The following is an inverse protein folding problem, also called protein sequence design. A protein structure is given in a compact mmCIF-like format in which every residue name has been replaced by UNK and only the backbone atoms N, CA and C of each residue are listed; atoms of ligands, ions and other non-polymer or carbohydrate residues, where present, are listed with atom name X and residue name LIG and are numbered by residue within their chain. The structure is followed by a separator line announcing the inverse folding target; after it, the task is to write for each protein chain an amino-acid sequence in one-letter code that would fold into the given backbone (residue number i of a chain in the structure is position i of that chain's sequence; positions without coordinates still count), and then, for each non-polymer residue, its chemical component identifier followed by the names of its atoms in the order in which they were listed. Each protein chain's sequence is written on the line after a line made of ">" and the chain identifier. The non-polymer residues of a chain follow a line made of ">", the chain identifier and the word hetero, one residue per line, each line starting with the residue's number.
data_IF_662787792535
#
_entry.id   IF_662787792535
#
_cell.length_a   1.000
_cell.length_b   1.000
_cell.length_c   1.000
_cell.angle_alpha   90.00
_cell.angle_beta   90.00
_cell.angle_gamma   90.00
#
_symmetry.space_group_name_H-M   'P 1'
#
loop_
_entity.id
_entity.type
_entity.pdbx_description
1 polymer ?
#
# COMPACT_ATOMS: atom_id res chain seq x y z
N UNK A 1 -11.12 -18.84 14.41
CA UNK A 1 -10.49 -17.98 14.80
C UNK A 1 -8.86 -18.21 14.68
N UNK A 2 -8.36 -19.31 15.15
CA UNK A 2 -6.98 -19.41 15.20
C UNK A 2 -6.70 -20.29 14.01
N UNK A 3 -7.18 -20.48 12.90
CA UNK A 3 -6.78 -20.98 11.85
C UNK A 3 -6.05 -19.63 10.43
N UNK A 4 -6.75 -18.75 10.92
CA UNK A 4 -6.31 -17.39 10.76
C UNK A 4 -5.05 -16.80 11.05
N UNK A 5 -5.06 -16.75 12.18
CA UNK A 5 -3.27 -16.50 12.66
C UNK A 5 -2.14 -17.49 12.47
N UNK A 6 -2.33 -18.86 12.49
CA UNK A 6 -1.53 -20.01 12.17
C UNK A 6 -1.16 -19.49 10.69
N UNK A 7 -2.20 -19.45 9.48
CA UNK A 7 -1.81 -19.20 8.48
C UNK A 7 -1.28 -18.06 8.10
N UNK A 8 -1.26 -16.87 8.63
CA UNK A 8 -0.71 -15.22 8.48
C UNK A 8 0.76 -15.30 9.32
N UNK A 9 1.33 -15.95 10.15
CA UNK A 9 2.28 -16.22 10.44
C UNK A 9 3.23 -17.03 9.55
N UNK A 10 2.72 -17.83 8.88
CA UNK A 10 3.12 -19.22 8.47
C UNK A 10 3.48 -18.54 6.68
N UNK A 11 2.72 -18.17 6.21
CA UNK A 11 2.50 -17.49 4.76
C UNK A 11 2.61 -16.34 4.52
N UNK A 12 2.30 -15.16 5.33
CA UNK A 12 1.55 -13.82 5.34
C UNK A 12 0.36 -13.69 4.92
N UNK A 13 0.16 -12.19 4.91
CA UNK A 13 -0.85 -11.51 3.93
C UNK A 13 -0.28 -10.25 2.91
N UNK A 14 -0.31 -10.62 1.73
CA UNK A 14 -0.77 -9.68 0.35
C UNK A 14 -1.76 -9.34 -0.13
N UNK A 15 -2.03 -7.73 -0.27
CA UNK A 15 -2.73 -7.36 -0.48
C UNK A 15 -2.47 -6.24 -1.63
N UNK A 16 -2.89 -6.63 -2.80
CA UNK A 16 -2.47 -5.48 -4.14
C UNK A 16 -3.45 -4.67 -3.85
N UNK A 17 -3.37 -3.18 -4.34
CA UNK A 17 -4.41 -2.35 -4.62
C UNK A 17 -3.24 -1.13 -6.07
N UNK A 18 -4.30 -1.03 -6.59
CA UNK A 18 -4.22 -0.47 -8.21
C UNK A 18 -4.85 0.57 -8.25
N UNK A 19 -4.05 1.64 -8.48
CA UNK A 19 -4.28 3.35 -9.39
C UNK A 19 -4.78 3.40 -10.15
N UNK A 20 -6.30 3.39 -10.30
CA UNK A 20 -6.92 3.99 -11.79
C UNK A 20 -7.24 5.44 -12.09
N UNK A 21 -6.03 5.79 -13.19
CA UNK A 21 -6.93 7.14 -13.33
C UNK A 21 -5.17 7.73 -14.19
N UNK A 22 -5.45 8.50 -15.11
CA UNK A 22 -4.12 9.42 -16.20
C UNK A 22 -3.58 10.13 -15.25
N UNK A 23 -2.54 10.57 -15.14
CA UNK A 23 -1.28 11.13 -14.44
C UNK A 23 -1.47 10.49 -12.50
N UNK A 24 -2.18 9.39 -12.18
CA UNK A 24 -2.22 8.95 -10.96
C UNK A 24 -0.75 8.84 -10.50
N UNK A 25 -0.04 9.42 -9.21
CA UNK A 25 1.09 8.51 -8.94
C UNK A 25 1.25 8.02 -7.56
N UNK A 26 1.51 7.02 -7.08
CA UNK A 26 2.33 6.94 -5.72
C UNK A 26 3.46 7.08 -5.53
N UNK A 27 4.17 7.20 -4.14
CA UNK A 27 5.15 7.31 -4.25
C UNK A 27 5.40 6.81 -2.63
N UNK A 28 6.35 6.21 -2.22
CA UNK A 28 6.66 5.15 -0.58
C UNK A 28 7.58 6.02 -0.08
N UNK A 29 8.08 6.77 1.03
CA UNK A 29 8.88 7.28 1.71
C UNK A 29 8.63 6.36 3.31
N UNK A 30 9.67 5.86 3.44
CA UNK A 30 9.27 5.03 4.61
C UNK A 30 8.04 3.91 5.33
N UNK A 31 7.52 4.62 5.97
CA UNK A 31 6.34 4.17 6.41
C UNK A 31 4.92 5.19 6.16
N UNK A 32 5.46 6.00 5.23
CA UNK A 32 4.29 6.51 4.40
C UNK A 32 3.82 6.54 2.88
N UNK A 33 2.88 6.20 2.45
CA UNK A 33 2.84 6.61 0.89
C UNK A 33 2.07 7.87 0.71
N UNK A 34 2.63 8.63 -0.21
CA UNK A 34 2.39 9.64 -1.20
C UNK A 34 1.17 9.16 -1.85
N UNK A 35 -0.34 9.87 -2.19
CA UNK A 35 -0.91 9.43 -3.35
C UNK A 35 -1.26 10.75 -4.32
N UNK A 36 -0.94 11.22 -5.34
CA UNK A 36 -1.13 12.07 -6.27
C UNK A 36 -2.68 11.94 -7.21
N UNK A 37 -3.65 11.94 -6.99
CA UNK A 37 -4.36 11.08 -7.51
C UNK A 37 -5.55 12.18 -7.86
N UNK A 38 -4.82 13.70 -8.33
CA UNK A 38 -5.69 14.49 -9.19
C UNK A 38 -6.22 15.66 -8.16
N UNK A 39 -6.26 15.69 -6.69
CA UNK A 39 -6.57 16.33 -6.09
C UNK A 39 -5.60 17.33 -5.89
N UNK A 40 -6.12 18.85 -5.48
CA UNK A 40 -5.35 20.15 -4.85
C UNK A 40 -3.96 20.08 -4.14
N UNK A 41 -4.09 18.92 -3.37
CA UNK A 41 -3.07 18.93 -2.26
C UNK A 41 -2.98 16.81 -2.55
N UNK A 42 -1.27 16.46 -1.78
CA UNK A 42 -1.50 15.05 -2.07
C UNK A 42 -1.97 14.82 -0.87
N UNK A 43 -2.20 13.30 -0.82
CA UNK A 43 -2.95 12.37 0.03
C UNK A 43 -1.73 11.23 1.08
N UNK A 44 -1.48 11.46 2.58
CA UNK A 44 -0.42 11.15 3.15
C UNK A 44 -1.08 9.92 3.40
N UNK A 45 -0.76 8.79 3.65
CA UNK A 45 -1.35 7.92 4.36
C UNK A 45 0.11 7.03 4.91
N UNK A 46 0.13 7.26 6.54
CA UNK A 46 0.88 6.53 7.46
C UNK A 46 0.73 4.80 7.39
N UNK A 47 1.42 3.79 6.95
CA UNK A 47 1.07 2.79 7.00
C UNK A 47 1.17 2.46 9.16
N UNK A 48 0.78 1.26 9.20
CA UNK A 48 0.87 0.92 10.59
C UNK A 48 2.11 0.38 10.50
N UNK A 49 2.62 0.22 11.78
CA UNK A 49 3.34 -0.43 12.21
C UNK A 49 3.76 -2.08 11.83
N UNK A 50 4.84 -2.72 11.32
CA UNK A 50 4.51 -4.32 10.97
C UNK A 50 4.03 -4.10 9.24
N UNK A 51 3.41 -3.22 8.61
CA UNK A 51 3.01 -3.12 7.42
C UNK A 51 3.89 -2.29 6.66
N UNK A 52 4.45 -3.20 5.47
CA UNK A 52 5.19 -2.96 4.15
C UNK A 52 4.50 -2.52 2.91
N UNK A 53 4.49 -1.34 2.30
CA UNK A 53 3.71 -0.95 1.41
C UNK A 53 5.53 -1.15 0.04
N UNK A 54 5.15 -2.06 -1.05
CA UNK A 54 5.41 -2.32 -2.05
C UNK A 54 5.24 -1.15 -3.52
N UNK A 55 5.71 -0.63 -4.05
CA UNK A 55 5.34 0.26 -5.39
C UNK A 55 5.67 -1.05 -6.27
N UNK A 56 4.05 -1.15 -7.31
CA UNK A 56 4.78 -1.81 -8.25
C UNK A 56 4.04 -1.37 -9.66
N UNK A 57 5.43 -0.37 -10.77
CA UNK A 57 4.51 -0.08 -11.95
C UNK A 57 4.59 -1.31 -12.71
N UNK A 58 3.12 -1.31 -13.39
CA UNK A 58 2.87 -2.49 -14.45
C UNK A 58 3.87 -1.28 -15.71
N UNK A 59 5.02 -1.78 -16.08
CA UNK A 59 5.58 -1.38 -17.10
C UNK A 59 4.26 -2.26 -18.83
#
# INVERSE_FOLDING_TARGET
>A
MINNMVIGVSQGFSKELEIIGVGYQAQSQGQRLQLQLGYSHEIIFDLPEGLLSQLKNRG
#
